data_IF_899586906625
#
_entry.id   IF_899586906625
#
_cell.length_a   1.000
_cell.length_b   1.000
_cell.length_c   1.000
_cell.angle_alpha   90.00
_cell.angle_beta   90.00
_cell.angle_gamma   90.00
#
_symmetry.space_group_name_H-M   'P 1'
#
loop_
_entity.id
_entity.type
_entity.pdbx_description
1 polymer ?
#
# COMPACT_ATOMS: atom_id res chain seq x y z
N UNK A 1 -30.10 8.10 5.07
CA UNK A 1 -29.03 6.56 4.92
C UNK A 1 -29.03 6.15 6.27
N UNK A 2 -29.31 4.80 6.56
CA UNK A 2 -28.87 4.24 7.99
C UNK A 2 -27.71 4.19 8.63
N UNK A 3 -27.63 4.05 9.90
CA UNK A 3 -26.30 4.30 10.32
C UNK A 3 -26.23 2.60 10.70
N UNK A 4 -24.97 2.47 10.02
CA UNK A 4 -24.07 1.02 9.56
C UNK A 4 -23.74 0.86 11.07
N UNK A 5 -23.12 1.28 11.94
CA UNK A 5 -23.06 1.36 13.53
C UNK A 5 -24.08 0.45 14.77
N UNK A 6 -25.24 1.45 14.00
CA UNK A 6 -26.55 1.05 15.02
C UNK A 6 -27.36 -0.61 14.39
N UNK A 7 -27.10 -0.07 13.64
CA UNK A 7 -27.14 -1.45 12.44
C UNK A 7 -26.76 -3.05 12.77
N UNK A 8 -25.18 -2.94 12.34
CA UNK A 8 -24.76 -3.66 13.39
C UNK A 8 -24.79 -4.45 14.85
N UNK A 9 -24.87 -3.27 15.92
CA UNK A 9 -24.83 -3.26 17.14
C UNK A 9 -26.03 -3.90 17.28
N UNK A 10 -27.36 -3.76 16.56
CA UNK A 10 -28.77 -4.43 16.75
C UNK A 10 -28.45 -5.90 16.21
N UNK A 11 -27.78 -5.98 14.86
CA UNK A 11 -28.09 -7.67 14.29
C UNK A 11 -26.82 -8.36 15.57
N UNK A 12 -25.64 -8.06 15.66
CA UNK A 12 -25.26 -8.34 17.43
C UNK A 12 -25.84 -8.95 18.16
N UNK A 13 -26.85 -7.95 18.60
CA UNK A 13 -27.75 -8.34 19.90
C UNK A 13 -29.15 -9.21 19.78
N UNK A 14 -29.61 -9.23 18.39
CA UNK A 14 -30.54 -10.53 17.38
C UNK A 14 -29.61 -11.83 17.66
N UNK A 15 -28.70 -11.85 17.20
CA UNK A 15 -27.56 -13.22 16.89
C UNK A 15 -27.25 -13.80 18.51
N UNK A 16 -26.89 -12.62 18.94
CA UNK A 16 -26.96 -13.66 20.79
C UNK A 16 -28.17 -14.24 21.17
N UNK A 17 -29.48 -12.98 21.13
CA UNK A 17 -30.33 -13.70 21.88
C UNK A 17 -31.04 -15.06 21.04
N UNK A 18 -30.67 -14.86 19.58
CA UNK A 18 -30.98 -16.36 18.87
C UNK A 18 -30.06 -17.61 19.00
N UNK A 19 -29.07 -17.67 20.10
CA UNK A 19 -27.44 -18.10 19.90
C UNK A 19 -26.70 -18.46 18.97
N UNK A 20 -27.39 -18.03 18.12
CA UNK A 20 -26.43 -18.31 16.96
C UNK A 20 -25.13 -18.49 16.59
N UNK A 21 -24.42 -19.62 16.66
CA UNK A 21 -23.08 -20.33 16.96
C UNK A 21 -22.71 -20.74 15.68
N UNK A 22 -21.91 -19.70 15.16
CA UNK A 22 -21.30 -19.68 13.92
C UNK A 22 -20.25 -20.80 13.79
N UNK A 23 -20.13 -21.52 13.80
CA UNK A 23 -19.01 -22.26 14.01
C UNK A 23 -18.94 -22.90 12.04
N UNK A 24 -19.95 -22.71 11.31
CA UNK A 24 -19.60 -23.27 10.03
C UNK A 24 -19.29 -21.74 9.01
N UNK A 25 -19.40 -21.27 9.78
CA UNK A 25 -19.29 -19.44 9.11
C UNK A 25 -17.40 -19.21 9.40
N UNK A 26 -16.95 -19.42 10.52
CA UNK A 26 -15.77 -19.29 10.86
C UNK A 26 -15.19 -20.35 10.09
N UNK A 27 -15.11 -21.77 10.10
CA UNK A 27 -14.83 -23.01 8.91
C UNK A 27 -14.85 -22.52 7.59
N UNK A 28 -16.17 -21.60 6.79
CA UNK A 28 -15.96 -21.64 5.68
C UNK A 28 -15.42 -19.76 5.63
N UNK A 29 -15.27 -18.76 6.39
CA UNK A 29 -14.15 -18.09 6.24
C UNK A 29 -12.95 -18.61 6.62
N UNK A 30 -12.39 -19.65 6.60
CA UNK A 30 -10.55 -20.08 6.97
C UNK A 30 -10.78 -20.62 5.74
N UNK A 31 -11.44 -21.76 5.08
CA UNK A 31 -11.38 -22.58 3.64
C UNK A 31 -11.55 -21.20 2.39
N UNK A 32 -12.30 -20.53 2.89
CA UNK A 32 -12.28 -19.65 1.13
C UNK A 32 -10.96 -18.63 1.51
N UNK A 33 -10.65 -18.19 2.80
CA UNK A 33 -9.21 -17.51 2.83
C UNK A 33 -7.78 -18.42 2.48
N UNK A 34 -8.31 -19.71 2.58
CA UNK A 34 -7.00 -20.76 2.78
C UNK A 34 -6.61 -20.90 0.79
N UNK A 35 -7.92 -21.32 0.31
CA UNK A 35 -8.50 -21.35 -1.56
C UNK A 35 -8.22 -20.28 -2.17
N UNK A 36 -8.25 -19.17 -1.14
CA UNK A 36 -7.79 -17.78 -2.51
C UNK A 36 -6.95 -17.64 -3.30
N UNK A 37 -7.09 -17.53 -4.33
CA UNK A 37 -5.77 -16.94 -6.02
C UNK A 37 -5.07 -16.04 -5.59
N UNK A 38 -5.66 -15.04 -4.04
CA UNK A 38 -4.67 -13.62 -3.86
C UNK A 38 -4.13 -14.07 -2.58
N UNK A 39 -3.75 -15.30 -2.01
CA UNK A 39 -2.73 -16.08 -0.68
C UNK A 39 -1.98 -16.72 -1.81
N UNK A 40 -0.68 -16.04 -1.87
CA UNK A 40 0.28 -16.42 -2.72
C UNK A 40 1.52 -17.06 -1.22
N UNK A 41 1.46 -18.28 -0.97
CA UNK A 41 2.45 -18.39 0.10
C UNK A 41 3.47 -18.49 0.35
N UNK A 42 3.89 -18.08 -0.80
CA UNK A 42 5.48 -17.75 -1.31
C UNK A 42 5.47 -16.36 -0.97
N UNK A 43 5.23 -15.18 -1.22
CA UNK A 43 5.12 -13.85 -1.56
C UNK A 43 6.20 -13.62 -0.28
N UNK A 44 6.50 -13.76 0.60
CA UNK A 44 7.26 -13.08 2.06
C UNK A 44 8.73 -14.06 1.54
N UNK A 45 8.71 -15.12 0.94
CA UNK A 45 9.93 -15.52 0.64
C UNK A 45 10.62 -15.58 -0.30
N UNK A 46 10.12 -14.24 -1.32
CA UNK A 46 10.59 -13.89 -2.80
C UNK A 46 11.86 -12.74 -2.62
N UNK A 47 13.25 -13.81 -2.86
CA UNK A 47 14.60 -13.02 -2.72
C UNK A 47 15.49 -12.24 -3.70
N UNK A 48 14.38 -11.95 -4.90
CA UNK A 48 14.71 -11.32 -6.09
C UNK A 48 14.95 -10.29 -6.44
N UNK A 49 16.20 -9.99 -7.28
CA UNK A 49 16.68 -8.57 -6.94
C UNK A 49 16.41 -7.73 -8.59
N UNK A 50 16.35 -6.23 -8.65
CA UNK A 50 15.60 -5.64 -7.71
C UNK A 50 14.52 -6.11 -6.89
N UNK A 51 14.11 -5.59 -5.55
CA UNK A 51 13.02 -6.25 -4.66
C UNK A 51 11.70 -5.89 -5.48
N UNK A 52 10.92 -7.53 -5.20
CA UNK A 52 9.75 -7.08 -5.27
C UNK A 52 8.57 -6.19 -4.73
N UNK A 53 7.40 -5.38 -4.95
CA UNK A 53 6.70 -4.66 -4.71
C UNK A 53 5.94 -5.36 -2.97
N UNK A 54 5.43 -6.66 -3.60
CA UNK A 54 5.28 -7.18 -2.64
C UNK A 54 5.97 -7.73 -1.39
N UNK A 55 7.11 -8.18 -1.85
CA UNK A 55 8.14 -8.51 -0.91
C UNK A 55 8.55 -7.13 -0.26
N UNK A 56 8.97 -5.97 -0.72
CA UNK A 56 9.16 -4.63 0.06
C UNK A 56 7.35 -4.50 1.11
N UNK A 57 6.31 -4.32 0.61
CA UNK A 57 5.72 -3.84 1.13
C UNK A 57 5.44 -5.11 2.95
N UNK A 58 5.73 -6.52 2.87
CA UNK A 58 5.79 -7.28 3.97
C UNK A 58 6.80 -7.02 4.39
N UNK A 59 8.43 -6.55 4.11
CA UNK A 59 9.18 -6.32 4.86
C UNK A 59 9.06 -4.99 5.35
N UNK A 60 8.17 -4.03 4.62
CA UNK A 60 7.58 -2.88 5.40
C UNK A 60 6.63 -3.26 6.37
N UNK A 61 5.60 -4.17 6.36
CA UNK A 61 4.39 -4.10 7.64
C UNK A 61 5.37 -5.11 8.56
N UNK A 62 5.96 -5.87 8.46
CA UNK A 62 7.03 -6.44 9.71
C UNK A 62 7.53 -5.57 10.42
N UNK A 63 8.16 -4.53 9.80
CA UNK A 63 9.36 -3.72 10.51
C UNK A 63 8.56 -2.80 11.15
N UNK A 64 7.52 -1.48 10.71
CA UNK A 64 6.67 -0.97 11.35
C UNK A 64 5.58 -1.35 12.67
N UNK A 65 5.72 -2.48 12.46
CA UNK A 65 4.75 -3.44 13.33
C UNK A 65 3.00 -3.30 13.53
N UNK A 66 2.31 -4.46 14.44
CA UNK A 66 1.05 -4.73 14.23
C UNK A 66 0.21 -2.78 14.61
N UNK A 67 0.82 -2.30 15.05
CA UNK A 67 0.21 -0.96 15.68
C UNK A 67 0.08 0.01 14.93
N UNK A 68 1.05 0.14 13.58
CA UNK A 68 0.75 1.21 12.18
C UNK A 68 -0.62 1.26 11.84
N UNK A 69 -0.59 2.66 11.01
CA UNK A 69 -1.44 2.69 10.59
C UNK A 69 -0.78 2.85 9.10
N UNK A 70 -1.53 2.24 7.61
CA UNK A 70 -1.20 2.05 6.29
C UNK A 70 -2.50 3.02 5.34
N UNK A 71 -1.93 4.26 5.13
CA UNK A 71 -2.88 4.77 3.89
C UNK A 71 -1.79 4.84 2.40
N UNK A 72 -2.46 3.98 1.21
CA UNK A 72 -1.88 3.87 -0.14
C UNK A 72 -2.21 5.41 -0.74
N UNK A 73 -1.08 5.72 -1.25
CA UNK A 73 -1.97 6.70 -2.93
C UNK A 73 -1.83 5.84 -3.85
N UNK A 74 -2.41 6.58 -4.95
CA UNK A 74 -2.94 6.08 -6.12
C UNK A 74 -1.84 5.70 -7.28
N UNK A 75 -1.83 4.14 -7.73
CA UNK A 75 -0.89 4.11 -8.47
C UNK A 75 -0.59 2.18 -8.49
N UNK A 76 0.32 1.83 -9.15
CA UNK A 76 -0.09 0.30 -8.91
C UNK A 76 0.74 -0.21 -7.92
N UNK A 77 1.72 0.34 -6.72
CA UNK A 77 2.06 0.02 -5.69
C UNK A 77 0.55 -0.01 -4.67
N UNK A 78 -0.50 0.14 -4.92
CA UNK A 78 -1.89 0.06 -4.56
C UNK A 78 -2.37 -1.23 -4.53
N UNK A 79 -1.90 -1.88 -5.99
CA UNK A 79 -3.08 -3.10 -6.07
C UNK A 79 -1.87 -4.03 -5.08
N UNK A 80 -0.86 -4.09 -4.97
CA UNK A 80 0.27 -4.60 -4.14
C UNK A 80 -0.53 -4.70 -2.73
N UNK A 81 -0.37 -3.08 -2.34
CA UNK A 81 -1.04 -3.26 -0.82
C UNK A 81 -2.17 -3.67 -0.42
N UNK A 82 -3.40 -3.37 -1.73
CA UNK A 82 -4.55 -4.39 -1.71
C UNK A 82 -5.13 -5.81 -1.29
N UNK A 83 -3.72 -6.01 -2.06
CA UNK A 83 -3.62 -7.96 -2.07
C UNK A 83 -2.62 -8.88 -0.87
N UNK A 84 -1.63 -7.97 -0.83
CA UNK A 84 -0.52 -8.79 0.22
C UNK A 84 -0.54 -8.00 1.95
N UNK A 85 -1.16 -6.40 1.76
CA UNK A 85 -1.11 -6.17 3.85
C UNK A 85 -2.60 -6.09 4.17
N UNK A 86 -2.11 -6.97 5.81
CA UNK A 86 -3.14 -7.24 6.56
C UNK A 86 -2.96 -6.25 7.40
N UNK A 87 -4.25 -5.58 7.87
CA UNK A 87 -4.55 -4.85 9.45
C UNK A 87 -5.23 -5.58 10.21
N UNK A 88 -5.31 -5.61 11.22
CA UNK A 88 -6.23 -6.01 12.36
C UNK A 88 -6.48 -4.68 13.39
N UNK A 89 -5.66 -4.02 12.90
CA UNK A 89 -6.17 -2.39 13.79
C UNK A 89 -7.45 -2.10 13.26
N UNK A 90 -8.60 -1.64 14.20
CA UNK A 90 -9.62 -0.49 12.97
C UNK A 90 -8.84 0.60 12.80
N UNK A 91 -9.30 0.96 11.11
CA UNK A 91 -8.66 2.21 10.95
C UNK A 91 -7.18 2.06 10.45
N UNK A 92 -6.65 0.78 9.99
CA UNK A 92 -5.28 0.68 10.61
C UNK A 92 -5.42 0.84 8.73
N UNK A 93 -5.70 0.69 7.58
CA UNK A 93 -5.59 1.27 6.25
C UNK A 93 -6.72 1.75 6.29
N UNK A 94 -6.41 2.99 4.49
CA UNK A 94 -6.64 3.44 4.09
C UNK A 94 -6.25 4.15 2.49
N UNK A 95 -7.81 4.25 2.16
CA UNK A 95 -7.42 4.34 -0.14
C UNK A 95 -8.39 4.90 -0.06
N UNK A 96 -8.17 5.97 -1.15
CA UNK A 96 -9.30 7.36 -1.62
C UNK A 96 -10.06 6.96 -3.11
N UNK A 97 -10.30 5.58 -3.04
CA UNK A 97 -11.34 4.70 -4.44
C UNK A 97 -11.83 5.67 -5.08
N UNK A 98 -12.53 6.68 -4.55
CA UNK A 98 -13.78 7.92 -4.84
C UNK A 98 -13.42 8.19 -5.96
N UNK A 99 -12.12 9.46 -5.71
CA UNK A 99 -11.78 10.03 -6.83
C UNK A 99 -10.65 9.30 -8.00
N UNK A 100 -9.95 8.48 -6.50
CA UNK A 100 -8.73 7.95 -7.25
C UNK A 100 -7.94 8.49 -7.82
N UNK A 101 -7.65 10.14 -7.10
CA UNK A 101 -6.35 11.05 -7.25
C UNK A 101 -4.88 10.73 -6.96
N UNK A 102 -3.80 10.59 -7.45
CA UNK A 102 -2.59 10.55 -7.30
C UNK A 102 -2.72 11.80 -5.90
N UNK A 103 -1.11 11.59 -4.92
CA UNK A 103 -1.32 12.30 -4.46
C UNK A 103 -2.17 12.34 -3.15
N UNK A 104 -3.10 12.02 -3.33
CA UNK A 104 -4.16 12.02 -2.12
C UNK A 104 -3.45 11.04 -1.18
N UNK A 105 -2.93 10.14 -1.01
CA UNK A 105 -1.95 9.07 -0.40
C UNK A 105 -0.92 9.89 0.84
N UNK A 106 -0.72 10.99 0.20
CA UNK A 106 0.58 11.93 0.87
C UNK A 106 -0.25 12.89 1.68
N UNK A 107 -1.11 13.53 1.40
CA UNK A 107 -1.77 14.44 2.51
C UNK A 107 -2.62 13.62 3.47
N UNK A 108 -3.21 12.42 3.17
CA UNK A 108 -4.40 11.84 4.06
C UNK A 108 -3.23 11.24 5.32
N UNK A 109 -1.71 10.71 4.43
CA UNK A 109 -0.47 10.45 5.71
C UNK A 109 -0.80 11.43 6.74
N UNK A 110 -0.67 12.82 6.11
CA UNK A 110 -0.23 13.47 7.40
C UNK A 110 -1.21 14.31 7.72
N UNK A 111 -2.62 14.12 7.59
CA UNK A 111 -3.84 14.82 7.97
C UNK A 111 -4.06 13.15 9.14
N UNK A 112 -3.73 11.74 8.79
CA UNK A 112 -3.83 10.88 9.75
C UNK A 112 -2.96 11.06 11.28
N UNK A 113 -1.85 11.57 10.76
CA UNK A 113 -0.89 11.45 12.06
C UNK A 113 -1.03 12.72 12.47
N UNK A 114 -1.54 13.75 11.94
CA UNK A 114 -2.33 14.71 12.81
C UNK A 114 -3.47 14.40 13.57
N UNK A 115 -4.50 13.84 13.39
CA UNK A 115 -5.19 13.29 14.26
C UNK A 115 -4.87 12.04 14.99
N UNK A 116 -3.68 11.19 15.14
CA UNK A 116 -3.34 10.44 16.17
C UNK A 116 -1.88 10.44 16.25
N UNK A 117 -1.15 11.10 16.54
CA UNK A 117 0.24 11.01 16.40
C UNK A 117 1.23 10.08 17.57
N UNK A 118 0.03 9.03 18.48
CA UNK A 118 0.71 7.84 18.71
C UNK A 118 1.06 6.78 17.91
N UNK A 119 0.46 6.97 16.78
CA UNK A 119 1.11 5.72 15.92
C UNK A 119 1.84 6.05 14.65
N UNK A 120 2.47 5.38 14.50
CA UNK A 120 3.15 5.67 13.18
C UNK A 120 2.43 5.48 12.04
N UNK A 121 2.14 6.33 11.13
CA UNK A 121 1.63 6.41 9.78
C UNK A 121 2.34 6.13 8.63
N UNK A 122 2.03 4.96 7.86
CA UNK A 122 3.14 4.41 6.86
C UNK A 122 2.46 5.22 5.46
N UNK A 123 2.98 5.99 4.90
CA UNK A 123 2.25 6.70 3.51
C UNK A 123 3.16 5.36 2.47
N UNK A 124 2.33 4.57 1.79
CA UNK A 124 2.92 4.04 0.71
C UNK A 124 2.50 4.92 -0.65
N UNK A 125 3.35 5.28 -1.09
CA UNK A 125 3.28 6.14 -2.62
C UNK A 125 4.03 6.08 -3.51
N UNK A 126 4.03 6.22 -4.65
CA UNK A 126 4.89 5.99 -5.62
C UNK A 126 5.54 7.39 -5.89
N UNK A 127 6.87 6.86 -6.75
CA UNK A 127 7.36 7.87 -7.64
C UNK A 127 6.58 9.53 -7.92
N UNK A 128 5.77 9.10 -8.60
CA UNK A 128 5.07 9.91 -9.19
C UNK A 128 4.02 10.80 -8.60
N UNK A 129 3.83 10.03 -7.73
CA UNK A 129 2.89 10.85 -6.65
C UNK A 129 3.69 12.08 -6.00
N UNK A 130 4.52 11.16 -5.33
CA UNK A 130 5.35 11.98 -4.47
C UNK A 130 6.07 13.21 -5.44
N UNK A 131 6.47 13.25 -6.61
CA UNK A 131 6.52 14.01 -7.31
C UNK A 131 5.68 15.20 -7.84
N UNK A 132 4.58 14.73 -7.36
CA UNK A 132 3.00 16.04 -7.38
C UNK A 132 2.89 16.22 -6.04
N UNK A 133 2.90 15.90 -4.80
CA UNK A 133 2.40 16.38 -3.73
C UNK A 133 3.69 15.82 -2.88
N UNK A 134 4.93 15.37 -3.05
CA UNK A 134 6.20 15.41 -2.09
C UNK A 134 6.06 16.64 -1.07
N UNK A 135 5.78 18.13 -1.48
CA UNK A 135 5.92 19.05 -0.64
C UNK A 135 5.30 18.85 1.04
N UNK A 136 4.22 17.63 0.76
CA UNK A 136 3.58 17.93 2.50
C UNK A 136 4.43 16.72 3.45
N UNK A 137 5.76 16.88 2.81
CA UNK A 137 6.38 16.12 3.85
C UNK A 137 6.67 17.41 5.10
N UNK A 138 6.74 18.85 4.42
CA UNK A 138 7.39 19.81 5.19
C UNK A 138 6.05 20.03 6.75
N UNK A 139 5.11 20.01 6.24
CA UNK A 139 3.92 20.17 7.43
C UNK A 139 4.49 18.74 8.10
N UNK A 140 4.49 17.75 7.49
CA UNK A 140 5.07 16.38 8.93
C UNK A 140 6.15 17.26 9.43
N UNK A 141 7.03 17.69 8.99
CA UNK A 141 8.63 18.21 9.71
C UNK A 141 8.00 19.16 10.62
N UNK A 142 7.27 20.36 9.97
CA UNK A 142 6.93 21.44 10.67
C UNK A 142 5.83 20.93 11.90
N UNK A 143 5.24 20.08 12.11
CA UNK A 143 4.25 19.16 12.80
C UNK A 143 5.00 18.11 13.80
N UNK A 144 6.38 17.41 13.30
CA UNK A 144 7.04 16.58 14.08
C UNK A 144 5.93 15.23 13.81
N UNK A 145 5.35 15.01 12.49
CA UNK A 145 4.23 13.91 12.69
C UNK A 145 5.00 12.53 12.52
N UNK A 146 4.67 11.39 13.17
CA UNK A 146 5.28 10.10 12.96
C UNK A 146 5.08 9.80 11.17
N UNK A 147 5.42 10.54 10.33
CA UNK A 147 4.87 9.40 8.81
C UNK A 147 6.11 9.05 8.15
N UNK A 148 5.54 7.90 7.69
CA UNK A 148 6.96 7.04 7.29
C UNK A 148 6.45 7.23 6.07
N UNK A 149 7.32 7.70 4.85
CA UNK A 149 6.91 7.43 3.64
C UNK A 149 7.47 6.62 2.79
N UNK A 150 7.07 5.81 2.41
CA UNK A 150 7.77 4.79 1.69
C UNK A 150 6.91 4.70 0.29
N UNK A 151 8.06 5.26 -0.88
CA UNK A 151 8.20 5.96 -2.29
C UNK A 151 8.35 4.43 -2.73
N UNK A 152 7.53 4.03 -3.34
CA UNK A 152 7.76 2.68 -4.40
C UNK A 152 8.56 3.35 -6.12
N UNK A 153 9.28 2.85 -6.27
CA UNK A 153 10.02 3.97 -7.22
C UNK A 153 10.55 3.53 -8.19
N UNK A 154 10.08 3.14 -9.30
CA UNK A 154 10.49 2.44 -10.81
C UNK A 154 10.81 3.04 -11.75
N UNK A 155 10.59 4.54 -11.68
CA UNK A 155 10.83 5.72 -12.36
C UNK A 155 9.81 5.53 -13.65
N UNK A 156 8.42 5.40 -13.55
CA UNK A 156 7.51 4.89 -14.21
C UNK A 156 6.03 5.08 -13.82
N UNK A 157 5.09 5.73 -14.79
CA UNK A 157 3.57 5.46 -14.31
C UNK A 157 3.15 4.02 -13.96
N UNK A 158 4.03 2.80 -13.58
CA UNK A 158 3.61 1.87 -13.99
C UNK A 158 2.21 1.16 -14.27
N UNK A 159 0.71 1.54 -13.37
CA UNK A 159 -0.19 1.56 -13.72
C UNK A 159 -0.62 1.98 -15.31
N UNK A 160 -0.11 2.84 -15.98
CA UNK A 160 -0.50 3.57 -16.91
C UNK A 160 0.17 2.40 -18.06
N UNK A 161 1.63 2.11 -17.78
CA UNK A 161 2.13 1.66 -18.58
C UNK A 161 1.83 0.37 -18.96
N UNK A 162 1.43 -0.61 -17.63
CA UNK A 162 0.63 -2.00 -18.07
C UNK A 162 -0.62 -2.09 -18.51
N UNK A 163 -1.40 -0.74 -18.00
CA UNK A 163 -2.87 -0.84 -18.51
C UNK A 163 -2.80 -0.81 -19.81
N UNK A 164 -2.27 0.08 -20.55
CA UNK A 164 -2.76 0.46 -22.22
C UNK A 164 -1.43 -0.67 -23.01
N UNK A 165 -0.56 -1.03 -22.14
CA UNK A 165 0.47 -2.49 -23.11
C UNK A 165 -0.74 -3.56 -23.12
N UNK A 166 -1.67 -4.01 -21.90
CA UNK A 166 -3.01 -4.57 -21.77
C UNK A 166 -4.03 -4.77 -22.65
N UNK A 167 -4.48 -3.31 -22.79
CA UNK A 167 -5.56 -2.79 -23.37
C UNK A 167 -5.28 -2.82 -25.19
N UNK A 168 -3.90 -2.52 -25.48
CA UNK A 168 -3.99 -2.20 -26.63
C UNK A 168 -2.60 -3.27 -27.01
N UNK A 169 -2.06 -4.32 -26.57
CA UNK A 169 -0.92 -4.83 -27.09
C UNK A 169 0.61 -3.89 -27.26
N UNK A 170 0.40 -2.59 -27.57
CA UNK A 170 1.27 -1.66 -27.55
C UNK A 170 1.78 -0.48 -26.35
N UNK A 171 2.02 0.49 -26.33
CA UNK A 171 2.82 0.79 -24.72
C UNK A 171 3.79 1.93 -25.16
N UNK A 172 3.51 3.42 -24.98
CA UNK A 172 5.31 4.21 -24.85
C UNK A 172 5.98 4.11 -23.50
N UNK A 173 7.09 4.67 -23.16
CA UNK A 173 7.88 4.29 -22.21
C UNK A 173 7.32 4.49 -20.69
N UNK A 174 6.26 5.58 -20.51
CA UNK A 174 5.80 6.48 -19.33
C UNK A 174 6.61 6.18 -18.33
N UNK A 175 7.86 6.66 -18.83
CA UNK A 175 9.36 6.78 -17.60
C UNK A 175 9.24 8.16 -17.00
N UNK A 176 9.37 8.39 -15.78
CA UNK A 176 9.24 9.79 -15.17
C UNK A 176 10.82 9.84 -15.17
N UNK A 177 11.09 10.69 -14.46
CA UNK A 177 12.45 11.26 -14.21
C UNK A 177 12.80 10.46 -13.02
N UNK A 178 14.07 9.73 -13.27
CA UNK A 178 14.49 9.73 -11.62
C UNK A 178 15.14 9.87 -11.04
N UNK A 179 14.18 10.42 -9.50
CA UNK A 179 14.78 11.53 -8.53
C UNK A 179 15.01 10.61 -7.63
N UNK A 180 16.59 10.96 -6.89
CA UNK A 180 17.15 10.68 -5.61
C UNK A 180 16.21 11.21 -4.76
N UNK A 181 15.36 10.34 -3.95
CA UNK A 181 14.18 10.89 -3.17
C UNK A 181 15.18 10.88 -1.33
N UNK A 182 16.44 10.14 -1.10
CA UNK A 182 16.89 10.40 -0.03
C UNK A 182 17.29 11.69 0.16
N UNK A 183 18.19 12.03 -1.17
CA UNK A 183 19.03 13.36 -1.06
C UNK A 183 17.98 14.66 -0.89
N UNK A 184 16.35 14.56 -1.86
CA UNK A 184 15.79 15.42 -1.69
C UNK A 184 15.04 15.45 -0.42
N UNK A 185 14.90 14.51 0.30
CA UNK A 185 14.33 14.07 1.53
C UNK A 185 15.24 14.76 2.85
N UNK A 186 16.69 14.12 2.45
CA UNK A 186 17.49 15.15 3.52
C UNK A 186 17.88 16.42 3.28
N UNK A 187 17.41 17.28 1.65
CA UNK A 187 17.35 18.46 1.69
C UNK A 187 16.50 18.99 2.78
N UNK A 188 15.10 18.51 3.43
CA UNK A 188 14.33 18.88 4.17
C UNK A 188 14.93 18.54 5.30
N UNK A 189 15.54 18.44 5.85
CA UNK A 189 15.86 17.57 7.34
C UNK A 189 15.71 16.03 7.91
N UNK A 190 14.85 15.52 6.71
CA UNK A 190 14.49 14.32 6.75
C UNK A 190 15.22 13.27 6.80
N UNK A 191 15.44 12.15 7.58
CA UNK A 191 15.79 11.07 7.82
C UNK A 191 15.33 9.98 6.48
N UNK A 192 16.56 9.86 5.69
CA UNK A 192 16.06 8.62 4.81
C UNK A 192 16.68 7.62 4.37
N UNK A 193 16.49 6.69 3.62
CA UNK A 193 17.30 5.56 3.44
C UNK A 193 16.91 5.43 1.86
N UNK A 194 17.55 4.59 0.92
CA UNK A 194 17.06 3.84 0.11
C UNK A 194 17.19 2.39 -0.05
N UNK A 195 16.44 1.37 -0.53
CA UNK A 195 16.37 0.29 -0.38
C UNK A 195 15.75 -0.49 -1.45
N UNK A 196 17.01 -1.34 -2.25
CA UNK A 196 16.62 -2.20 -3.15
C UNK A 196 17.19 -3.58 -3.73
N UNK A 197 16.91 -4.37 -2.10
CA UNK A 197 17.21 -5.59 -1.94
C UNK A 197 16.00 -6.62 -0.54
N UNK A 198 15.36 -7.08 -1.11
CA UNK A 198 14.78 -8.21 -0.32
C UNK A 198 15.44 -8.12 1.23
N UNK A 199 14.94 -8.14 2.63
CA UNK A 199 15.52 -7.99 3.87
C UNK A 199 16.09 -6.43 4.18
N UNK A 200 16.20 -5.45 3.73
CA UNK A 200 16.30 -4.11 3.95
C UNK A 200 15.63 -3.11 4.47
N UNK A 201 14.81 -3.35 4.69
CA UNK A 201 13.47 -2.94 5.35
C UNK A 201 13.20 -3.88 6.68
N UNK A 202 14.27 -3.81 7.80
CA UNK A 202 14.34 -4.41 9.09
C UNK A 202 13.62 -3.02 10.36
N UNK A 203 13.02 -4.27 11.08
CA UNK A 203 12.72 -2.83 12.36
C UNK A 203 13.50 -2.58 12.82
N UNK A 204 14.98 -2.33 12.91
CA UNK A 204 15.81 -1.85 13.33
C UNK A 204 16.25 -0.54 12.46
N UNK A 205 16.14 -0.74 10.99
CA UNK A 205 15.96 0.67 10.31
C UNK A 205 15.19 1.53 10.43
N UNK A 206 13.96 0.77 10.46
CA UNK A 206 12.84 1.95 11.05
C UNK A 206 12.96 2.56 12.49
N UNK A 207 13.00 2.25 12.74
CA UNK A 207 13.65 2.65 14.27
C UNK A 207 14.87 3.46 14.41
N UNK A 208 15.48 3.10 13.97
CA UNK A 208 16.42 4.56 13.40
C UNK A 208 16.03 5.83 12.61
N UNK A 209 15.61 5.12 11.89
CA UNK A 209 15.01 6.25 10.71
C UNK A 209 14.27 7.38 11.66
N UNK A 210 13.15 6.82 12.63
CA UNK A 210 12.23 7.66 13.30
C UNK A 210 12.64 7.55 14.47
N UNK A 211 13.90 7.56 15.08
CA UNK A 211 14.29 7.84 16.25
C UNK A 211 13.73 9.43 16.84
N UNK A 212 13.75 10.26 15.75
CA UNK A 212 13.68 11.17 16.64
C UNK A 212 12.44 12.18 16.05
N UNK A 213 11.44 12.75 16.57
CA UNK A 213 10.06 13.23 16.50
C UNK A 213 10.55 13.59 14.72
N UNK A 214 9.44 12.98 14.24
CA UNK A 214 9.35 13.85 12.90
C UNK A 214 9.27 13.00 11.66
N UNK A 215 9.29 12.95 10.35
CA UNK A 215 8.80 12.11 9.18
C UNK A 215 10.11 11.38 9.23
N UNK A 216 9.97 10.20 8.41
CA UNK A 216 11.00 9.89 7.71
C UNK A 216 10.60 9.35 6.50
N UNK A 217 11.89 8.64 5.43
CA UNK A 217 11.31 8.55 3.86
C UNK A 217 12.01 7.29 3.53
N UNK A 218 11.55 6.52 3.08
CA UNK A 218 12.01 5.25 2.32
C UNK A 218 12.18 5.31 0.64
N UNK A 219 13.03 5.36 0.11
CA UNK A 219 13.26 5.43 -1.56
C UNK A 219 13.32 3.77 -1.77
N UNK A 220 12.44 2.65 -2.28
CA UNK A 220 12.71 1.69 -2.42
C UNK A 220 12.36 1.28 -4.09
N UNK A 221 13.44 1.37 -4.52
CA UNK A 221 13.50 0.63 -5.87
C UNK A 221 13.28 -0.71 -6.39
N UNK A 222 12.02 -0.80 -6.47
CA UNK A 222 11.69 -2.05 -7.01
C UNK A 222 11.96 -2.56 -8.25
N UNK A 223 11.17 -3.60 -9.06
CA UNK A 223 11.34 -4.19 -9.87
C UNK A 223 9.92 -3.79 -10.67
N UNK A 224 9.98 -3.09 -11.71
CA UNK A 224 9.06 -2.08 -12.09
C UNK A 224 8.52 -3.34 -13.07
N UNK A 225 8.53 -4.69 -13.70
CA UNK A 225 8.31 -5.60 -14.28
C UNK A 225 7.38 -6.35 -13.71
N UNK A 226 7.31 -6.51 -12.08
CA UNK A 226 6.74 -7.26 -11.25
C UNK A 226 4.98 -7.08 -11.04
N UNK A 227 4.29 -7.90 -12.08
CA UNK A 227 2.56 -6.93 -11.87
C UNK A 227 1.55 -8.34 -11.40
N UNK A 228 0.35 -7.98 -10.47
CA UNK A 228 -0.31 -8.66 -10.22
C UNK A 228 -0.88 -9.37 -10.98
N UNK A 229 -0.98 -11.00 -11.53
CA UNK A 229 -1.24 -11.53 -12.24
C UNK A 229 -3.27 -11.47 -12.37
N UNK A 230 -3.60 -11.79 -13.06
CA UNK A 230 -5.52 -12.13 -12.86
C UNK A 230 -6.45 -11.04 -12.00
N UNK A 231 -6.00 -9.76 -11.61
CA UNK A 231 -6.72 -8.62 -10.49
C UNK A 231 -6.75 -7.22 -11.14
N UNK A 232 -6.35 -7.21 -12.47
CA UNK A 232 -6.43 -5.55 -12.66
C UNK A 232 -7.57 -5.35 -13.55
N UNK A 233 -8.14 -4.25 -13.60
CA UNK A 233 -9.15 -3.49 -14.21
C UNK A 233 -9.36 -3.93 -15.42
N UNK A 234 -8.11 -4.07 -16.10
CA UNK A 234 -8.37 -4.26 -17.97
C UNK A 234 -8.60 -6.00 -17.90
N UNK A 235 -7.89 -7.09 -16.99
CA UNK A 235 -8.28 -7.85 -17.14
C UNK A 235 -9.78 -8.46 -17.04
N UNK A 236 -10.12 -7.94 -15.79
CA UNK A 236 -11.72 -8.01 -16.09
C UNK A 236 -12.44 -7.30 -16.80
N UNK A 237 -12.23 -6.19 -17.97
CA UNK A 237 -12.44 -5.54 -18.78
C UNK A 237 -12.22 -6.66 -19.69
N UNK A 238 -11.30 -7.49 -20.73
CA UNK A 238 -10.77 -8.46 -21.10
C UNK A 238 -11.72 -9.50 -21.17
N UNK A 239 -12.16 -10.22 -20.22
CA UNK A 239 -13.10 -10.68 -19.82
C UNK A 239 -14.63 -10.89 -19.76
N UNK A 240 -14.67 -9.04 -19.57
CA UNK A 240 -16.00 -8.95 -19.95
C UNK A 240 -16.39 -8.59 -21.45
N UNK A 241 -15.38 -8.44 -21.85
CA UNK A 241 -15.56 -8.03 -23.40
C UNK A 241 -15.39 -9.13 -24.21
N UNK A 242 -15.40 -10.19 -23.77
CA UNK A 242 -15.20 -11.79 -24.67
C UNK A 242 -14.29 -11.91 -25.58
N UNK A 243 -13.08 -11.50 -25.36
CA UNK A 243 -11.36 -11.33 -25.92
C UNK A 243 -10.93 -12.38 -25.05
N UNK A 244 -11.32 -13.22 -24.48
CA UNK A 244 -10.62 -14.63 -23.44
C UNK A 244 -10.71 -15.94 -23.92
N UNK A 245 -10.41 -15.77 -25.37
CA UNK A 245 -10.82 -16.99 -26.30
C UNK A 245 -9.21 -17.75 -26.59
N UNK A 246 -8.80 -18.55 -26.22
CA UNK A 246 -7.86 -19.90 -25.96
C UNK A 246 -6.56 -19.24 -27.09
N UNK A 247 -5.28 -19.19 -26.94
CA UNK A 247 -4.23 -20.57 -27.69
C UNK A 247 -3.73 -21.07 -26.32
#
# INVERSE_FOLDING_TARGET
MADVGAFSSHLCEVALQLRLKHLSAHKAREEAVCESPFDFPGYAADTTFPIAPHRALHDLQTAVGPRARFVTDIGEHMLFALHYLTTREAQGFGIHLGLGSMGSGIGSAVGRALADPSRTVVCICGDGGMQMSGAEILVAVKHKLPVLFAVFNDSRYNMVYHGYRQQFGRTAAWSTPTINFVAWAQGHGVPARRVNRPGEITPALVEQLMRRPGPALLDIRHNANVRIKGAGRVEALQQMSGRGGSE
#
